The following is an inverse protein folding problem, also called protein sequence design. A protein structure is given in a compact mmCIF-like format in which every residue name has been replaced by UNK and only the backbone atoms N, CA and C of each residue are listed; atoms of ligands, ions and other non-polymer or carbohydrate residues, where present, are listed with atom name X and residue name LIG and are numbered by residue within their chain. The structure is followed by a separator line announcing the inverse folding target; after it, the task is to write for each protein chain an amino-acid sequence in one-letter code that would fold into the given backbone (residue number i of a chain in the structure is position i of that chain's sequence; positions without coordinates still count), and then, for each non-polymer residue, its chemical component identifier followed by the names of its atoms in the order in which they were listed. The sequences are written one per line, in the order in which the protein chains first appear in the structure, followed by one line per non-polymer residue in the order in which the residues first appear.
data_IF_822087941961
#
_entry.id   IF_822087941961
#
_cell.length_a   1.000
_cell.length_b   1.000
_cell.length_c   1.000
_cell.angle_alpha   90.00
_cell.angle_beta   90.00
_cell.angle_gamma   90.00
#
_symmetry.space_group_name_H-M   'P 1'
#
loop_
_entity.id
_entity.type
_entity.pdbx_description
1 polymer ?
#
# COMPACT_ATOMS: atom_id res chain seq x y z
N UNK A 1 6.74 -15.86 -8.26
CA UNK A 1 8.06 -15.19 -7.87
C UNK A 1 7.68 -15.60 -6.51
N UNK A 2 8.32 -16.03 -5.64
CA UNK A 2 8.02 -16.55 -4.42
C UNK A 2 8.68 -15.34 -3.53
N UNK A 3 7.18 -14.89 -2.55
CA UNK A 3 7.54 -13.68 -1.92
C UNK A 3 9.24 -13.30 -0.95
N UNK A 4 9.28 -12.10 -1.14
CA UNK A 4 10.69 -11.92 -0.67
C UNK A 4 10.93 -9.84 -0.38
N UNK A 5 11.69 -10.35 0.39
CA UNK A 5 12.49 -8.65 0.78
C UNK A 5 13.61 -7.96 0.21
N UNK A 6 13.73 -7.26 -0.27
CA UNK A 6 14.87 -6.13 -0.61
C UNK A 6 15.23 -4.92 -0.12
N UNK A 7 16.65 -5.06 0.68
CA UNK A 7 16.92 -3.73 0.94
C UNK A 7 17.15 -2.44 0.07
N UNK A 8 16.61 -1.57 0.14
CA UNK A 8 16.77 -0.63 -0.96
C UNK A 8 17.79 0.77 -0.53
N UNK A 9 17.30 0.98 1.35
CA UNK A 9 18.47 1.61 1.74
C UNK A 9 18.51 0.85 3.40
N UNK A 10 20.02 1.10 3.83
CA UNK A 10 20.25 0.85 5.15
C UNK A 10 20.90 1.83 5.65
N UNK A 11 20.50 3.07 6.47
CA UNK A 11 21.24 3.84 6.87
C UNK A 11 21.89 3.88 8.40
N UNK A 12 21.52 2.18 8.82
CA UNK A 12 22.15 2.42 9.89
C UNK A 12 21.20 0.69 10.95
N UNK A 13 21.43 0.32 12.02
CA UNK A 13 20.58 -0.47 12.75
C UNK A 13 19.19 0.02 13.22
N UNK A 14 18.42 -1.26 13.20
CA UNK A 14 16.68 -0.77 13.43
C UNK A 14 16.97 -0.45 14.87
N UNK A 15 15.76 0.48 15.37
CA UNK A 15 15.99 1.62 16.50
C UNK A 15 16.50 2.97 16.83
N UNK A 16 17.61 2.82 15.99
CA UNK A 16 18.04 4.17 15.40
C UNK A 16 17.77 5.40 14.39
N UNK A 17 16.93 4.54 13.53
CA UNK A 17 16.51 4.60 12.13
C UNK A 17 15.24 4.53 12.14
N UNK A 18 13.96 5.42 11.63
CA UNK A 18 13.07 4.65 10.68
C UNK A 18 12.76 4.13 9.68
N UNK A 19 12.19 2.92 9.79
CA UNK A 19 12.55 2.03 9.20
C UNK A 19 11.24 1.97 8.67
N UNK A 20 11.01 1.73 6.65
CA UNK A 20 9.85 1.61 6.22
C UNK A 20 9.74 0.55 5.66
N UNK A 21 8.87 -0.25 5.45
CA UNK A 21 8.32 -1.55 4.79
C UNK A 21 7.22 -1.15 3.80
N UNK A 22 7.96 -1.23 2.61
CA UNK A 22 6.59 -1.10 1.26
C UNK A 22 6.61 -1.85 0.65
N UNK A 23 5.07 -2.59 0.91
CA UNK A 23 4.52 -3.85 0.46
C UNK A 23 3.70 -4.06 -1.12
N UNK A 24 4.04 -4.46 -2.08
CA UNK A 24 2.88 -4.49 -3.18
C UNK A 24 1.62 -5.61 -3.30
N UNK A 25 0.45 -4.98 -3.50
CA UNK A 25 -0.05 -5.61 -4.22
C UNK A 25 -1.20 -5.78 -5.09
N UNK A 26 -1.85 -6.51 -5.80
CA UNK A 26 -2.27 -6.57 -7.18
C UNK A 26 -1.14 -7.28 -8.23
N UNK A 27 0.06 -7.37 -7.74
CA UNK A 27 1.27 -7.92 -8.57
C UNK A 27 1.46 -9.69 -8.64
N UNK A 28 1.91 -9.74 -10.48
CA UNK A 28 1.38 -11.20 -9.64
C UNK A 28 3.01 -11.49 -9.99
N UNK A 29 3.62 -12.57 -10.39
CA UNK A 29 4.89 -12.65 -10.60
C UNK A 29 5.21 -12.07 -11.95
N UNK A 30 4.93 -11.63 -13.07
CA UNK A 30 4.70 -11.12 -14.18
C UNK A 30 4.92 -9.39 -13.77
N UNK A 31 4.16 -9.02 -12.77
CA UNK A 31 4.00 -7.86 -12.69
C UNK A 31 5.23 -7.25 -11.57
N UNK A 32 5.85 -7.94 -10.94
CA UNK A 32 6.94 -7.71 -10.33
C UNK A 32 7.88 -6.89 -10.67
N UNK A 33 8.90 -6.68 -11.67
CA UNK A 33 9.34 -5.69 -12.67
C UNK A 33 8.71 -4.08 -12.14
N UNK A 34 7.54 -4.36 -12.65
CA UNK A 34 6.65 -2.94 -12.92
C UNK A 34 6.51 -2.59 -11.44
N UNK A 35 6.89 -3.53 -10.34
CA UNK A 35 6.26 -2.75 -8.89
C UNK A 35 7.85 -1.99 -8.30
N UNK A 36 8.56 -3.39 -8.79
CA UNK A 36 10.00 -3.26 -8.44
C UNK A 36 10.26 -0.87 -9.62
N UNK A 37 9.98 -1.20 -10.53
CA UNK A 37 10.42 -0.13 -11.34
C UNK A 37 9.74 1.35 -10.80
N UNK A 38 8.75 1.26 -10.00
CA UNK A 38 7.86 1.93 -9.52
C UNK A 38 8.50 2.53 -8.43
N UNK A 39 8.42 1.35 -7.58
CA UNK A 39 9.37 1.73 -6.39
C UNK A 39 10.65 2.24 -6.24
N UNK A 40 11.93 2.35 -7.69
CA UNK A 40 12.21 2.71 -7.16
C UNK A 40 12.63 4.39 -8.04
N UNK A 41 11.41 4.31 -9.36
CA UNK A 41 11.61 5.57 -9.55
C UNK A 41 10.32 6.75 -9.09
N UNK A 42 9.42 6.31 -8.37
CA UNK A 42 8.43 7.40 -7.81
C UNK A 42 8.86 7.31 -6.12
N UNK A 43 9.62 6.26 -5.24
CA UNK A 43 9.66 6.53 -4.03
C UNK A 43 11.39 6.80 -3.75
N UNK A 44 11.79 5.98 -4.24
CA UNK A 44 13.59 5.94 -4.06
C UNK A 44 13.95 7.31 -5.14
N UNK A 45 13.87 7.34 -6.06
CA UNK A 45 14.25 8.44 -7.01
C UNK A 45 13.29 10.20 -6.97
N UNK A 46 11.96 9.64 -7.04
CA UNK A 46 11.39 10.69 -6.44
C UNK A 46 11.29 11.32 -5.14
N UNK A 47 10.84 10.94 -4.39
CA UNK A 47 10.68 11.36 -2.61
C UNK A 47 11.92 11.18 -1.92
N UNK A 48 12.86 9.99 -2.01
CA UNK A 48 13.93 10.31 -1.53
C UNK A 48 14.93 10.37 -2.18
N UNK A 49 15.18 11.31 -2.97
CA UNK A 49 16.07 11.50 -4.10
C UNK A 49 15.90 13.37 -4.28
N UNK A 50 15.12 14.00 -3.38
CA UNK A 50 14.68 15.29 -3.55
C UNK A 50 14.48 15.77 -1.66
N UNK A 51 15.12 17.26 -2.25
CA UNK A 51 14.87 18.16 -0.96
C UNK A 51 15.23 17.37 0.14
N UNK A 52 14.49 17.44 1.40
CA UNK A 52 14.42 17.09 2.98
C UNK A 52 15.00 16.12 3.18
N UNK A 53 14.14 14.96 2.11
CA UNK A 53 14.35 13.20 2.65
C UNK A 53 15.87 13.01 1.86
N UNK A 54 15.91 13.78 0.71
CA UNK A 54 17.55 13.13 0.14
C UNK A 54 18.59 13.83 1.30
N UNK A 55 18.42 14.93 1.78
CA UNK A 55 19.40 15.84 2.94
C UNK A 55 19.25 14.64 4.12
N UNK A 56 17.98 14.22 4.43
CA UNK A 56 17.89 13.34 5.71
C UNK A 56 17.89 12.00 5.74
N UNK A 57 18.17 11.86 4.39
CA UNK A 57 18.50 10.33 4.16
C UNK A 57 18.89 9.17 4.86
N UNK A 58 20.12 9.77 5.79
CA UNK A 58 20.79 8.75 6.58
C UNK A 58 19.54 8.38 7.93
N UNK A 59 18.46 8.95 7.74
CA UNK A 59 17.76 9.34 8.66
C UNK A 59 16.54 7.57 8.54
N UNK A 60 16.41 6.96 7.82
CA UNK A 60 15.86 5.91 6.97
C UNK A 60 15.83 5.01 6.44
N UNK A 61 15.73 3.95 6.92
CA UNK A 61 15.74 2.38 6.64
C UNK A 61 14.29 2.05 5.41
N UNK A 62 14.68 1.43 4.23
CA UNK A 62 13.73 1.57 3.17
C UNK A 62 13.57 0.02 2.67
N UNK A 63 12.64 -0.77 3.34
CA UNK A 63 12.98 -2.48 2.56
C UNK A 63 11.41 -2.67 1.38
N UNK A 64 12.04 -3.10 0.58
CA UNK A 64 10.36 -3.36 -0.50
C UNK A 64 10.51 -4.75 -0.30
N UNK A 65 9.21 -5.44 0.19
CA UNK A 65 8.59 -6.54 0.12
C UNK A 65 7.64 -6.59 -1.06
N UNK A 66 8.73 -7.61 -1.85
CA UNK A 66 7.88 -8.28 -2.79
C UNK A 66 6.93 -9.40 -2.33
N UNK A 67 5.18 -9.00 -2.64
CA UNK A 67 4.32 -9.84 -2.13
C UNK A 67 3.67 -10.48 -3.47
N UNK A 68 3.72 -11.55 -3.55
CA UNK A 68 2.77 -12.48 -5.08
C UNK A 68 1.44 -12.75 -4.74
N UNK A 69 0.91 -11.84 -5.57
CA UNK A 69 -0.42 -11.84 -5.68
C UNK A 69 -0.84 -13.06 -6.98
N UNK A 70 -2.05 -13.70 -6.69
CA UNK A 70 -2.34 -15.07 -7.97
C UNK A 70 -2.80 -14.18 -9.08
N UNK A 71 -4.31 -12.96 -8.72
CA UNK A 71 -4.28 -12.54 -9.78
C UNK A 71 -3.67 -11.06 -10.22
N UNK A 72 -3.56 -10.39 -11.04
CA UNK A 72 -3.15 -8.83 -11.19
C UNK A 72 -4.10 -8.29 -11.10
N UNK A 73 -3.83 -6.59 -10.61
CA UNK A 73 -4.70 -6.15 -10.27
C UNK A 73 -5.29 -6.44 -8.81
N UNK A 74 -5.49 -5.27 -8.07
CA UNK A 74 -6.55 -4.88 -6.73
C UNK A 74 -7.85 -5.41 -6.81
N UNK A 75 -8.52 -5.81 -6.15
CA UNK A 75 -9.95 -5.83 -6.14
C UNK A 75 -10.54 -4.12 -6.26
N UNK A 76 -11.69 -4.39 -7.38
CA UNK A 76 -12.35 -2.89 -7.27
C UNK A 76 -13.95 -2.87 -6.39
N UNK A 77 -14.16 -1.87 -6.07
CA UNK A 77 -15.66 -1.56 -5.43
C UNK A 77 -16.10 -0.12 -6.15
N UNK A 78 -17.29 0.32 -6.44
CA UNK A 78 -17.98 1.52 -6.87
C UNK A 78 -19.26 1.27 -6.40
N UNK A 79 -19.38 2.43 -5.65
CA UNK A 79 -20.48 3.36 -4.76
C UNK A 79 -21.57 3.98 -5.49
N UNK A 80 -23.01 4.07 -5.72
CA UNK A 80 -23.99 4.87 -6.11
C UNK A 80 -24.22 5.73 -4.78
N UNK A 81 -23.72 6.94 -4.97
CA UNK A 81 -23.91 7.75 -4.07
C UNK A 81 -24.98 8.69 -3.74
N UNK A 82 -26.24 8.22 -4.46
CA UNK A 82 -27.20 8.83 -4.63
C UNK A 82 -27.37 10.41 -4.53
N UNK A 83 -26.40 10.73 -5.33
CA UNK A 83 -26.45 12.37 -4.63
C UNK A 83 -25.42 13.04 -4.06
N UNK A 84 -25.14 12.37 -2.86
CA UNK A 84 -24.25 13.13 -1.46
C UNK A 84 -22.73 11.97 -1.03
N UNK A 85 -21.67 12.79 -2.16
CA UNK A 85 -20.61 12.33 -2.17
C UNK A 85 -19.65 12.54 -0.84
N UNK A 86 -20.51 12.95 0.17
CA UNK A 86 -19.86 13.30 1.17
C UNK A 86 -20.45 12.36 2.66
N UNK A 87 -21.95 11.70 2.20
CA UNK A 87 -22.26 11.35 2.88
C UNK A 87 -22.75 9.62 2.82
N UNK A 88 -21.48 8.70 3.62
CA UNK A 88 -21.58 7.51 3.18
C UNK A 88 -23.15 6.36 3.84
N UNK A 89 -23.73 7.47 4.94
CA UNK A 89 -25.29 7.00 5.08
C UNK A 89 -26.13 6.01 4.57
N UNK A 90 -26.29 6.25 2.97
CA UNK A 90 -26.90 6.23 1.73
C UNK A 90 -26.75 5.42 0.39
N UNK A 91 -24.78 5.35 0.89
CA UNK A 91 -24.32 4.82 -0.45
C UNK A 91 -24.57 3.15 -0.38
N UNK A 92 -24.64 2.57 -1.86
CA UNK A 92 -24.90 1.70 -2.23
C UNK A 92 -24.42 0.97 -2.99
N UNK A 93 -23.38 -0.55 -2.93
CA UNK A 93 -22.30 -1.02 -3.55
C UNK A 93 -23.13 -1.36 -5.25
N UNK A 94 -22.81 0.02 -6.05
CA UNK A 94 -22.97 -0.34 -7.31
C UNK A 94 -22.21 -1.39 -8.45
N UNK A 95 -21.23 -1.60 -8.11
CA UNK A 95 -20.47 -2.82 -8.67
C UNK A 95 -19.22 -3.29 -7.90
N UNK A 96 -18.91 -4.53 -8.00
CA UNK A 96 -17.83 -4.91 -7.46
C UNK A 96 -16.85 -5.99 -8.10
N UNK A 97 -15.71 -6.38 -8.41
CA UNK A 97 -14.58 -7.02 -9.12
C UNK A 97 -13.79 -7.41 -7.90
N UNK A 98 -13.42 -8.60 -7.49
CA UNK A 98 -12.68 -9.58 -6.79
C UNK A 98 -11.67 -10.25 -6.99
N UNK A 99 -10.49 -9.90 -6.58
CA UNK A 99 -9.40 -10.37 -7.24
C UNK A 99 -8.49 -11.12 -5.86
N UNK A 100 -7.96 -12.54 -6.15
CA UNK A 100 -7.17 -12.66 -4.95
C UNK A 100 -5.95 -12.38 -5.14
N UNK A 101 -5.78 -11.32 -4.21
CA UNK A 101 -4.53 -10.46 -4.16
C UNK A 101 -3.58 -10.77 -3.08
N UNK A 102 -2.37 -10.69 -2.95
CA UNK A 102 -1.51 -10.96 -1.57
C UNK A 102 -2.32 -10.21 -0.28
N UNK A 103 -2.54 -9.20 -0.09
CA UNK A 103 -3.11 -8.71 0.46
C UNK A 103 -4.33 -8.08 1.17
N UNK A 104 -5.26 -8.74 -0.34
CA UNK A 104 -6.78 -8.26 -0.16
C UNK A 104 -7.45 -6.81 0.02
N UNK A 105 -6.33 -6.06 -1.03
CA UNK A 105 -6.84 -4.39 -0.89
C UNK A 105 -7.85 -3.92 -1.68
N UNK A 106 -9.52 -3.74 -1.25
CA UNK A 106 -9.94 -3.09 -2.46
C UNK A 106 -9.81 -1.74 -2.44
N UNK A 107 -9.84 -1.24 -3.72
CA UNK A 107 -9.94 0.30 -4.36
C UNK A 107 -11.33 0.70 -4.26
N UNK A 108 -11.72 1.33 -3.98
CA UNK A 108 -12.83 2.30 -3.84
C UNK A 108 -13.19 3.55 -5.03
N UNK A 109 -12.35 4.01 -4.56
CA UNK A 109 -11.91 5.83 -5.28
C UNK A 109 -13.47 6.76 -4.54
N UNK A 110 -13.95 6.44 -3.87
CA UNK A 110 -15.08 6.86 -3.09
C UNK A 110 -14.27 8.24 -1.95
N UNK A 111 -15.00 9.40 -2.08
CA UNK A 111 -14.17 10.21 -0.84
C UNK A 111 -15.15 9.69 -0.07
N UNK A 112 -16.41 9.42 0.55
CA UNK A 112 -17.06 8.86 1.60
C UNK A 112 -16.89 7.47 2.38
N UNK A 113 -16.18 6.75 1.10
CA UNK A 113 -15.26 5.49 1.79
C UNK A 113 -13.83 5.57 1.76
N UNK A 114 -13.33 6.49 1.59
CA UNK A 114 -12.08 7.11 2.41
C UNK A 114 -10.93 6.11 1.24
N UNK A 115 -11.69 6.27 -0.59
CA UNK A 115 -10.88 5.93 -1.78
C UNK A 115 -10.26 3.94 -1.27
N UNK A 116 -10.16 3.63 -0.39
CA UNK A 116 -9.54 2.36 -0.24
C UNK A 116 -10.24 1.47 0.76
N UNK A 117 -10.51 0.43 0.58
CA UNK A 117 -10.90 -0.49 1.92
C UNK A 117 -10.20 -1.80 2.00
N UNK A 118 -10.32 -2.42 3.09
CA UNK A 118 -9.70 -3.58 3.48
C UNK A 118 -10.90 -4.74 3.06
N UNK A 119 -9.72 -5.73 2.43
CA UNK A 119 -10.84 -7.39 2.14
C UNK A 119 -10.72 -8.16 3.60
N UNK A 120 -11.20 -9.40 2.95
CA UNK A 120 -11.20 -10.11 4.17
C UNK A 120 -9.53 -10.48 5.09
N UNK A 121 -9.39 -10.42 5.89
CA UNK A 121 -8.16 -10.53 6.19
C UNK A 121 -6.69 -9.61 5.70
N UNK A 122 -7.22 -8.49 5.29
CA UNK A 122 -5.78 -7.90 4.94
C UNK A 122 -4.96 -7.29 5.92
N UNK A 123 -5.76 -6.70 7.05
CA UNK A 123 -5.20 -6.54 8.31
C UNK A 123 -4.05 -7.27 8.46
N UNK A 124 -4.52 -8.66 8.97
CA UNK A 124 -3.50 -9.92 9.20
C UNK A 124 -2.48 -9.87 8.29
N UNK A 125 -2.52 -10.06 7.05
CA UNK A 125 -2.08 -10.29 5.75
C UNK A 125 -0.53 -9.28 6.06
N UNK A 126 -1.04 -8.00 5.74
CA UNK A 126 -0.37 -6.96 6.39
C UNK A 126 0.68 -7.31 7.77
N UNK A 127 0.05 -7.88 8.77
CA UNK A 127 0.60 -7.95 9.74
C UNK A 127 2.02 -9.16 9.71
N UNK A 128 1.44 -9.99 8.75
CA UNK A 128 2.25 -11.29 8.94
C UNK A 128 3.42 -11.14 8.09
N UNK A 129 2.84 -10.48 6.89
CA UNK A 129 4.11 -9.63 5.61
C UNK A 129 5.40 -8.83 6.84
N UNK A 130 4.65 -8.13 7.40
CA UNK A 130 5.90 -7.14 8.43
C UNK A 130 6.34 -7.75 9.40
N UNK A 131 5.76 -8.72 9.85
CA UNK A 131 6.51 -9.77 10.75
C UNK A 131 7.74 -10.64 10.48
N UNK A 132 7.34 -11.13 9.63
CA UNK A 132 8.21 -11.48 8.55
C UNK A 132 9.25 -11.13 7.84
N UNK A 133 9.40 -9.84 7.67
CA UNK A 133 10.30 -8.93 6.51
C UNK A 133 10.74 -8.43 7.19
N UNK A 134 10.26 -6.95 7.86
CA UNK A 134 10.72 -5.96 8.42
C UNK A 134 9.74 -5.81 9.67
N UNK A 135 9.95 -6.81 10.86
CA UNK A 135 9.14 -6.37 11.87
C UNK A 135 9.42 -5.50 13.16
N UNK A 136 10.65 -4.66 12.40
CA UNK A 136 10.80 -3.06 12.96
C UNK A 136 10.85 -2.01 12.28
N UNK A 137 9.62 -2.30 11.59
CA UNK A 137 8.98 -0.97 10.55
C UNK A 137 7.64 -0.22 11.51
N UNK A 138 8.52 1.02 10.91
CA UNK A 138 7.88 2.06 12.16
C UNK A 138 6.74 2.80 11.09
N UNK A 139 7.14 2.54 9.46
CA UNK A 139 5.52 3.26 8.63
C UNK A 139 5.98 1.81 7.52
N UNK A 140 4.36 2.05 7.47
CA UNK A 140 3.73 0.85 6.05
C UNK A 140 3.42 1.50 4.87
N UNK A 141 4.17 1.55 3.80
CA UNK A 141 3.32 1.66 2.68
C UNK A 141 2.64 0.82 1.88
N UNK A 142 1.77 0.75 1.36
CA UNK A 142 0.88 -0.63 0.54
C UNK A 142 1.02 0.38 -0.73
N UNK A 143 2.00 -0.39 -1.96
CA UNK A 143 1.65 0.42 -3.44
C UNK A 143 0.30 -0.38 -4.22
N UNK A 144 -0.71 -0.15 -4.33
CA UNK A 144 -1.73 -0.97 -5.66
C UNK A 144 -1.56 -0.77 -6.66
N UNK A 145 -1.43 -2.20 -7.45
CA UNK A 145 -1.59 -2.43 -8.95
C UNK A 145 -2.92 -2.11 -9.03
N UNK A 146 -3.37 -0.95 -9.64
CA UNK A 146 -4.27 -0.20 -10.06
C UNK A 146 -4.21 0.73 -11.27
N UNK A 147 -5.12 0.68 -11.85
CA UNK A 147 -4.79 1.57 -13.18
C UNK A 147 -5.72 3.35 -12.99
N UNK A 148 -6.51 2.73 -11.96
CA UNK A 148 -7.25 4.29 -11.44
C UNK A 148 -6.48 4.66 -10.12
N UNK A 149 -6.53 6.64 -10.03
CA UNK A 149 -6.15 6.93 -9.34
C UNK A 149 -7.08 7.48 -7.83
N UNK A 150 -6.37 6.93 -7.16
CA UNK A 150 -7.01 7.05 -5.38
C UNK A 150 -5.01 6.84 -4.66
N UNK A 151 -5.59 7.23 -3.52
CA UNK A 151 -4.87 6.75 -2.36
C UNK A 151 -5.02 7.48 -1.04
N UNK A 152 -4.74 6.46 0.30
CA UNK A 152 -5.74 6.41 1.19
C UNK A 152 -4.46 6.49 2.46
N UNK A 153 -4.09 7.26 3.79
CA UNK A 153 -3.20 7.05 4.92
C UNK A 153 -4.42 6.30 5.78
N UNK A 154 -3.76 5.13 6.28
CA UNK A 154 -4.26 4.50 7.95
C UNK A 154 -3.07 4.90 9.04
N UNK A 155 -3.93 5.31 9.71
CA UNK A 155 -3.41 5.46 11.14
C UNK A 155 -3.96 4.30 12.05
N UNK A 156 -3.35 3.38 12.54
CA UNK A 156 -3.90 2.71 13.49
C UNK A 156 -5.48 2.07 13.18
N UNK A 157 -5.06 1.24 12.09
CA UNK A 157 -6.11 0.20 11.77
C UNK A 157 -7.36 0.63 11.39
N UNK A 158 -7.85 2.16 11.52
CA UNK A 158 -8.99 2.84 10.66
C UNK A 158 -8.32 4.05 9.76
N UNK A 159 -8.91 3.71 8.57
CA UNK A 159 -8.99 4.43 7.07
C UNK A 159 -9.91 5.75 7.04
N UNK A 160 -8.76 6.93 7.27
CA UNK A 160 -9.66 8.44 7.81
C UNK A 160 -10.49 8.23 9.55
N UNK A 161 -9.79 9.19 10.03
CA UNK A 161 -10.52 10.04 10.65
C UNK A 161 -9.69 11.38 10.42
N UNK A 162 -9.94 12.62 9.30
CA UNK A 162 -9.83 13.85 9.87
C UNK A 162 -11.08 14.51 10.10
N UNK A 163 -12.00 14.85 11.25
CA UNK A 163 -12.78 15.61 11.46
C UNK A 163 -12.05 16.79 12.72
#
# INVERSE_FOLDING_TARGET
MADSMTVLRNAGPPGTKRNIAVLGDGFTAADQAAYNDWVQTTLIDGVFGHDYYSEDASAFNIYRINLESVDSLVSTRTYDDHGTPNDPTDDTVAAETIHDTALRMIFNGSWAHCWLEYGPQTEQRIQDAINTWAPDANEILVVLNNPNYGAAVVVGGHMCQWG
#
